data_IF_922461744538
#
_entry.id   IF_922461744538
#
_cell.length_a   1.000
_cell.length_b   1.000
_cell.length_c   1.000
_cell.angle_alpha   90.00
_cell.angle_beta   90.00
_cell.angle_gamma   90.00
#
_symmetry.space_group_name_H-M   'P 1'
#
loop_
_entity.id
_entity.type
_entity.pdbx_description
1 polymer ?
#
# COMPACT_ATOMS: atom_id res chain seq x y z
N UNK A 1 -28.49 -29.32 8.45
CA UNK A 1 -27.47 -29.36 9.52
C UNK A 1 -26.34 -29.49 9.61
N UNK A 2 -25.43 -29.86 8.52
CA UNK A 2 -24.30 -30.01 8.11
C UNK A 2 -23.41 -28.97 8.17
N UNK A 3 -24.19 -28.33 6.97
CA UNK A 3 -23.73 -27.09 5.92
C UNK A 3 -23.60 -26.03 7.03
N UNK A 4 -24.53 -25.90 7.76
CA UNK A 4 -24.58 -24.57 8.79
C UNK A 4 -23.61 -24.75 9.94
N UNK A 5 -23.37 -26.30 10.48
CA UNK A 5 -21.97 -26.54 11.31
C UNK A 5 -20.54 -26.54 10.68
N UNK A 6 -20.90 -26.82 9.20
CA UNK A 6 -19.43 -26.50 8.65
C UNK A 6 -19.36 -24.57 8.49
N UNK A 7 -20.14 -23.92 7.94
CA UNK A 7 -20.16 -22.77 7.74
C UNK A 7 -19.81 -21.90 9.11
N UNK A 8 -19.95 -22.50 10.65
CA UNK A 8 -20.15 -21.81 11.42
C UNK A 8 -18.49 -22.33 12.23
N UNK A 9 -18.11 -23.34 11.41
CA UNK A 9 -16.14 -23.83 11.64
C UNK A 9 -15.40 -22.84 11.03
N UNK A 10 -16.02 -22.96 9.99
CA UNK A 10 -15.12 -21.84 8.64
C UNK A 10 -15.18 -20.31 9.38
N UNK A 11 -16.02 -20.16 9.84
CA UNK A 11 -16.21 -18.92 10.47
C UNK A 11 -15.29 -18.24 11.76
N UNK A 12 -15.47 -19.07 12.77
CA UNK A 12 -14.80 -19.22 14.26
C UNK A 12 -13.14 -19.51 13.78
N UNK A 13 -12.83 -20.46 12.82
CA UNK A 13 -11.63 -20.74 12.40
C UNK A 13 -10.83 -19.18 11.52
N UNK A 14 -11.73 -18.35 11.12
CA UNK A 14 -11.43 -17.47 10.23
C UNK A 14 -11.40 -16.05 11.38
N UNK A 15 -11.43 -15.96 12.52
CA UNK A 15 -11.95 -15.39 13.34
C UNK A 15 -10.97 -15.57 14.37
N UNK A 16 -10.68 -16.21 14.74
CA UNK A 16 -9.65 -17.00 15.83
C UNK A 16 -8.24 -16.49 14.62
N UNK A 17 -8.25 -17.02 13.98
CA UNK A 17 -6.93 -16.27 12.95
C UNK A 17 -6.32 -15.11 12.84
N UNK A 18 -7.85 -13.89 12.55
CA UNK A 18 -7.77 -12.93 12.72
C UNK A 18 -7.20 -12.13 14.06
N UNK A 19 -7.82 -12.29 15.36
CA UNK A 19 -7.54 -12.58 16.53
C UNK A 19 -6.09 -12.68 16.70
N UNK A 20 -5.53 -13.84 16.35
CA UNK A 20 -4.08 -14.37 16.22
C UNK A 20 -3.39 -13.01 15.73
N UNK A 21 -3.43 -12.65 14.33
CA UNK A 21 -2.94 -11.78 13.39
C UNK A 21 -2.74 -10.02 14.42
N UNK A 22 -3.61 -10.00 14.96
CA UNK A 22 -3.81 -8.61 15.56
C UNK A 22 -3.00 -8.39 16.79
N UNK A 23 -2.92 -9.85 17.66
CA UNK A 23 -2.21 -9.99 18.84
C UNK A 23 -0.94 -10.14 18.63
N UNK A 24 -0.59 -10.67 17.86
CA UNK A 24 1.12 -11.41 17.45
C UNK A 24 1.53 -9.34 16.69
N UNK A 25 0.49 -9.20 15.93
CA UNK A 25 1.21 -7.92 15.29
C UNK A 25 1.69 -6.61 16.90
N UNK A 26 0.81 -6.92 17.75
CA UNK A 26 1.10 -5.54 18.93
C UNK A 26 2.11 -6.29 19.48
N UNK A 27 2.18 -7.76 19.93
CA UNK A 27 3.09 -8.06 21.08
C UNK A 27 4.71 -7.86 20.14
N UNK A 28 4.61 -8.19 18.40
CA UNK A 28 6.38 -7.61 17.68
C UNK A 28 6.27 -6.37 17.80
N UNK A 29 5.08 -5.37 18.18
CA UNK A 29 5.98 -3.66 18.00
C UNK A 29 7.00 -3.34 18.96
N UNK A 30 6.81 -3.77 20.20
CA UNK A 30 7.44 -3.52 21.21
C UNK A 30 8.86 -3.80 21.00
N UNK A 31 9.24 -5.57 20.61
CA UNK A 31 10.42 -6.08 20.80
C UNK A 31 10.96 -5.40 19.49
N UNK A 32 10.46 -4.55 18.54
CA UNK A 32 11.00 -4.48 17.77
C UNK A 32 11.45 -2.59 17.58
N UNK A 33 10.72 -2.25 18.23
CA UNK A 33 11.22 -0.86 18.68
C UNK A 33 12.17 -0.55 19.51
N UNK A 34 12.25 -1.63 20.64
CA UNK A 34 13.61 -1.62 21.80
C UNK A 34 14.60 -1.80 20.81
N UNK A 35 14.87 -3.22 20.04
CA UNK A 35 15.74 -3.18 18.94
C UNK A 35 16.11 -2.36 18.49
N UNK A 36 15.42 -1.71 17.46
CA UNK A 36 15.66 -0.43 16.66
C UNK A 36 16.10 0.65 17.37
N UNK A 37 15.83 0.93 18.72
CA UNK A 37 16.63 1.81 19.38
C UNK A 37 17.69 1.46 20.08
N UNK A 38 18.30 0.07 20.44
CA UNK A 38 19.89 -0.18 20.33
C UNK A 38 20.18 0.09 19.48
N UNK A 39 19.99 -0.10 18.04
CA UNK A 39 20.81 -0.21 17.05
C UNK A 39 21.12 1.28 16.70
N UNK A 40 19.98 2.33 17.31
CA UNK A 40 20.35 4.03 16.71
C UNK A 40 21.26 4.72 18.33
N UNK A 41 21.36 3.86 19.25
CA UNK A 41 22.12 3.82 20.52
C UNK A 41 24.18 3.50 19.58
N UNK A 42 23.84 2.63 19.04
CA UNK A 42 24.92 2.01 19.01
C UNK A 42 25.60 2.70 17.87
N UNK A 43 25.02 2.84 16.69
CA UNK A 43 25.34 3.90 15.76
C UNK A 43 26.22 5.58 16.44
N UNK A 44 25.40 5.98 17.34
CA UNK A 44 26.04 7.10 17.69
C UNK A 44 27.30 6.59 18.34
N UNK A 45 27.58 5.52 18.47
CA UNK A 45 29.01 5.30 18.80
C UNK A 45 30.33 6.10 18.37
N UNK A 46 31.32 6.67 18.85
CA UNK A 46 32.25 7.34 17.77
C UNK A 46 33.81 6.21 17.63
N UNK A 47 33.31 5.08 18.06
CA UNK A 47 34.62 4.15 17.67
C UNK A 47 33.84 3.16 16.44
N UNK A 48 33.15 3.34 15.88
CA UNK A 48 32.63 2.23 14.75
C UNK A 48 33.48 2.47 13.46
N UNK A 49 34.08 0.70 13.50
CA UNK A 49 34.62 1.08 11.76
C UNK A 49 33.50 0.69 11.08
N UNK A 50 33.70 1.10 9.56
CA UNK A 50 33.15 0.99 8.09
C UNK A 50 32.32 0.24 8.11
N UNK A 51 33.20 -1.05 8.90
CA UNK A 51 32.91 -2.32 8.49
C UNK A 51 31.32 -2.83 9.60
N UNK A 52 31.43 -2.19 11.06
CA UNK A 52 30.60 -1.80 11.74
C UNK A 52 29.44 -1.26 11.59
N UNK A 53 29.79 -0.01 10.81
CA UNK A 53 28.37 1.14 10.14
C UNK A 53 27.64 0.19 9.34
N UNK A 54 28.21 0.22 8.24
CA UNK A 54 27.81 -0.79 7.66
C UNK A 54 26.75 -2.05 7.67
N UNK A 55 27.13 -2.70 8.86
CA UNK A 55 26.37 -4.17 9.33
C UNK A 55 25.21 -3.60 10.07
N UNK A 56 25.23 -2.31 10.60
CA UNK A 56 24.59 -1.77 11.65
C UNK A 56 23.21 -1.00 10.90
N UNK A 57 23.81 -0.58 9.34
CA UNK A 57 22.77 0.03 8.09
C UNK A 57 21.77 -1.21 7.61
N UNK A 58 22.46 -2.30 7.67
CA UNK A 58 21.62 -3.27 6.66
C UNK A 58 20.73 -4.10 8.25
N UNK A 59 21.29 -4.19 9.39
CA UNK A 59 20.32 -4.43 10.32
C UNK A 59 18.99 -3.48 10.40
N UNK A 60 19.34 -1.71 10.78
CA UNK A 60 18.21 -0.80 10.55
C UNK A 60 17.32 -1.08 9.65
N UNK A 61 17.85 -0.93 8.77
CA UNK A 61 16.79 -1.44 7.11
C UNK A 61 16.41 -2.65 7.20
N UNK A 62 17.15 -3.54 7.90
CA UNK A 62 15.91 -4.84 7.95
C UNK A 62 14.78 -4.70 9.04
N UNK A 63 15.37 -4.49 10.38
CA UNK A 63 14.13 -3.72 11.02
C UNK A 63 12.93 -2.78 10.52
N UNK A 64 13.65 -2.05 9.75
CA UNK A 64 12.23 -1.10 9.23
C UNK A 64 11.56 -1.42 8.13
N UNK A 65 12.21 -2.34 7.81
CA UNK A 65 11.58 -3.32 6.84
C UNK A 65 10.44 -4.07 7.55
N UNK A 66 10.42 -4.94 8.83
CA UNK A 66 10.22 -5.60 9.91
C UNK A 66 8.66 -4.91 10.83
N UNK A 67 8.95 -3.98 11.13
CA UNK A 67 8.16 -3.09 11.62
C UNK A 67 7.03 -2.77 10.69
N UNK A 68 7.34 -2.34 9.06
CA UNK A 68 6.21 -1.95 8.48
C UNK A 68 5.52 -3.01 7.59
N UNK A 69 6.01 -4.29 7.70
CA UNK A 69 5.42 -5.27 7.14
C UNK A 69 4.51 -5.27 8.43
N UNK A 70 5.22 -5.66 9.40
CA UNK A 70 3.98 -5.87 10.80
C UNK A 70 2.86 -4.92 10.60
N UNK A 71 3.10 -3.34 10.26
CA UNK A 71 2.45 -2.34 10.51
C UNK A 71 0.82 -2.66 9.23
N UNK A 72 1.61 -3.38 8.26
CA UNK A 72 1.11 -3.25 7.23
C UNK A 72 0.02 -4.75 7.28
N UNK A 73 0.80 -5.77 7.87
CA UNK A 73 -0.30 -6.60 8.09
C UNK A 73 -1.54 -6.81 9.11
N UNK A 74 -0.77 -5.71 10.59
CA UNK A 74 -2.22 -5.82 11.50
C UNK A 74 -3.13 -4.31 10.70
N UNK A 75 -3.11 -3.21 9.45
CA UNK A 75 -4.11 -3.06 8.89
C UNK A 75 -5.02 -3.83 7.74
N UNK A 76 -4.46 -4.50 7.39
CA UNK A 76 -5.11 -5.90 6.31
C UNK A 76 -5.84 -5.97 7.78
N UNK A 77 -5.64 -6.41 8.89
CA UNK A 77 -6.25 -7.73 9.83
C UNK A 77 -7.64 -6.42 9.74
N UNK A 78 -7.63 -5.32 10.32
CA UNK A 78 -8.17 -4.32 11.10
C UNK A 78 -9.24 -3.99 9.76
N UNK A 79 -8.82 -3.95 8.43
CA UNK A 79 -9.81 -3.70 7.08
C UNK A 79 -10.36 -4.65 7.37
N UNK A 80 -10.24 -6.04 7.33
CA UNK A 80 -11.06 -7.00 7.03
C UNK A 80 -11.63 -7.59 7.83
N UNK A 81 -11.48 -7.28 9.52
CA UNK A 81 -12.51 -6.92 10.89
C UNK A 81 -13.77 -6.12 10.45
N UNK A 82 -13.50 -5.17 9.53
CA UNK A 82 -14.86 -3.76 9.52
C UNK A 82 -14.26 -3.01 11.07
N UNK A 83 -13.11 -2.89 11.31
CA UNK A 83 -13.05 -1.72 12.36
C UNK A 83 -12.99 -0.06 11.98
N UNK A 84 -13.21 -0.19 10.36
CA UNK A 84 -13.45 1.51 10.64
C UNK A 84 -14.45 1.49 9.71
N UNK A 85 -15.50 2.14 10.52
CA UNK A 85 -17.31 2.42 10.67
C UNK A 85 -17.13 3.92 10.00
N UNK A 86 -16.50 4.84 10.64
CA UNK A 86 -16.54 6.32 9.73
C UNK A 86 -16.34 6.46 8.89
N UNK A 87 -17.62 6.42 7.86
CA UNK A 87 -17.47 6.82 6.59
C UNK A 87 -17.91 8.16 6.00
N UNK A 88 -17.34 8.95 5.60
CA UNK A 88 -17.50 10.16 5.11
C UNK A 88 -17.35 10.64 4.02
N UNK A 89 -17.70 11.66 2.83
CA UNK A 89 -16.57 11.74 1.82
C UNK A 89 -16.02 12.43 1.35
N UNK A 90 -14.88 11.92 0.35
CA UNK A 90 -13.73 11.93 0.87
C UNK A 90 -13.27 12.07 -0.69
N UNK A 91 -12.49 13.62 -0.69
CA UNK A 91 -11.74 14.10 -1.97
C UNK A 91 -10.75 13.26 -2.61
N UNK A 92 -10.71 12.20 -3.42
CA UNK A 92 -9.27 12.24 -3.51
C UNK A 92 -8.52 13.03 -4.40
N UNK A 93 -8.95 13.89 -5.18
CA UNK A 93 -8.13 15.20 -5.56
C UNK A 93 -7.46 16.19 -4.62
N UNK A 94 -7.77 16.51 -3.70
CA UNK A 94 -7.24 16.80 -2.23
C UNK A 94 -6.28 16.19 -1.46
N UNK A 95 -6.71 14.68 -1.72
CA UNK A 95 -5.61 13.81 -1.36
C UNK A 95 -3.97 13.53 -2.13
N UNK A 96 -4.70 13.97 -3.39
CA UNK A 96 -3.14 13.88 -4.45
C UNK A 96 -2.36 15.06 -4.10
N UNK A 97 -3.42 15.98 -4.12
CA UNK A 97 -2.68 17.59 -3.93
C UNK A 97 -2.06 17.84 -3.07
N UNK A 98 -2.27 17.39 -1.94
CA UNK A 98 -1.55 17.39 -0.87
C UNK A 98 -0.47 16.64 -0.61
N UNK A 99 -0.55 15.10 -1.54
CA UNK A 99 0.66 13.79 -1.30
C UNK A 99 1.60 14.07 -2.30
N UNK A 100 1.17 14.71 -3.48
CA UNK A 100 2.44 14.35 -4.74
C UNK A 100 3.36 15.76 -4.19
N UNK A 101 3.28 16.65 -3.77
CA UNK A 101 4.70 17.25 -3.56
C UNK A 101 6.00 16.69 -2.88
N UNK A 102 5.21 15.99 -1.54
CA UNK A 102 6.15 15.65 -0.66
C UNK A 102 6.82 14.18 -1.67
N UNK A 103 5.85 13.44 -2.13
CA UNK A 103 6.38 12.29 -2.55
C UNK A 103 7.35 12.86 -3.95
N UNK A 104 6.81 13.33 -5.02
CA UNK A 104 7.96 13.92 -5.90
C UNK A 104 9.41 14.00 -5.44
N UNK A 105 9.75 14.98 -4.30
CA UNK A 105 10.93 15.51 -3.51
C UNK A 105 11.34 13.85 -3.12
N UNK A 106 10.77 13.12 -2.39
CA UNK A 106 11.18 12.22 -2.12
C UNK A 106 12.21 11.03 -3.15
N UNK A 107 11.51 11.36 -4.38
CA UNK A 107 11.67 10.73 -5.22
C UNK A 107 12.15 10.96 -6.24
N UNK A 108 12.55 12.60 -6.33
CA UNK A 108 13.43 13.60 -6.87
C UNK A 108 14.32 12.59 -7.87
N UNK A 109 15.66 12.11 -7.35
CA UNK A 109 16.47 10.92 -7.77
C UNK A 109 16.43 10.19 -8.99
N UNK A 110 14.93 10.07 -9.48
CA UNK A 110 14.75 9.03 -10.25
C UNK A 110 13.97 9.79 -11.46
N UNK A 111 14.09 11.37 -11.40
CA UNK A 111 13.44 12.22 -12.68
C UNK A 111 12.39 12.09 -13.01
N UNK A 112 11.47 11.57 -12.52
CA UNK A 112 10.22 10.70 -12.79
C UNK A 112 9.25 12.50 -13.54
N UNK A 113 8.77 12.35 -14.33
CA UNK A 113 7.58 13.27 -14.95
C UNK A 113 6.43 13.33 -14.56
N UNK A 114 5.83 14.42 -13.91
CA UNK A 114 4.44 14.19 -13.61
C UNK A 114 3.28 14.82 -14.17
N UNK A 115 2.39 14.11 -14.64
CA UNK A 115 1.81 15.03 -16.03
C UNK A 115 0.42 14.44 -14.66
N UNK A 116 -0.64 15.47 -14.73
CA UNK A 116 -1.87 15.51 -13.47
C UNK A 116 -2.84 16.14 -14.46
N UNK A 117 -3.49 15.08 -14.60
CA UNK A 117 -5.07 15.71 -15.25
C UNK A 117 -6.08 15.62 -14.82
N UNK A 118 -7.14 16.42 -14.19
CA UNK A 118 -8.25 16.82 -13.75
C UNK A 118 -9.31 16.99 -14.18
N UNK A 119 -10.63 15.85 -13.92
CA UNK A 119 -11.80 16.35 -14.27
C UNK A 119 -12.65 17.02 -14.29
N UNK A 120 -13.34 17.88 -14.35
CA UNK A 120 -14.13 19.26 -13.97
C UNK A 120 -15.00 19.12 -12.60
N UNK A 121 -15.19 17.95 -12.08
CA UNK A 121 -15.58 17.81 -10.82
C UNK A 121 -14.40 16.09 -10.04
N UNK A 122 -14.25 17.00 -8.90
CA UNK A 122 -13.76 15.90 -7.81
C UNK A 122 -13.72 14.59 -7.90
N UNK A 123 -13.04 14.07 -7.89
CA UNK A 123 -13.50 12.93 -7.36
C UNK A 123 -13.46 12.11 -6.06
N UNK A 124 -14.65 11.89 -5.67
CA UNK A 124 -15.34 12.20 -4.18
C UNK A 124 -15.73 10.24 -4.05
N UNK A 125 -15.20 9.86 -3.22
CA UNK A 125 -15.67 8.67 -2.91
C UNK A 125 -16.23 8.52 -1.11
N UNK A 126 -16.75 7.67 -0.70
CA UNK A 126 -17.49 7.49 0.16
C UNK A 126 -16.65 6.24 1.09
N UNK A 127 -15.47 6.61 2.12
CA UNK A 127 -14.33 6.20 2.53
C UNK A 127 -14.10 6.69 3.58
N UNK A 128 -13.46 6.02 4.71
CA UNK A 128 -12.87 6.30 6.02
C UNK A 128 -11.65 7.09 5.62
N UNK A 129 -11.99 8.28 5.94
CA UNK A 129 -10.54 9.06 5.70
C UNK A 129 -8.76 8.04 5.66
N UNK A 130 -8.59 7.94 6.63
CA UNK A 130 -7.41 7.60 7.01
C UNK A 130 -7.36 6.32 5.98
N UNK A 131 -8.60 5.68 5.45
CA UNK A 131 -8.77 4.61 4.07
C UNK A 131 -8.06 5.00 3.15
N UNK A 132 -8.41 6.04 2.82
CA UNK A 132 -8.67 7.09 1.45
C UNK A 132 -6.97 6.92 1.12
N UNK A 133 -6.19 7.89 1.83
CA UNK A 133 -5.35 8.06 2.23
C UNK A 133 -4.11 7.37 1.88
N UNK A 134 -4.11 6.12 2.40
CA UNK A 134 -3.81 4.89 2.47
C UNK A 134 -4.05 4.50 1.33
N UNK A 135 -5.24 4.03 0.55
CA UNK A 135 -4.68 3.78 -0.70
C UNK A 135 -4.62 4.35 -1.35
N UNK A 136 -4.84 5.87 -1.79
CA UNK A 136 -3.92 7.14 -2.85
C UNK A 136 -2.38 6.71 -2.62
N UNK A 137 -1.88 6.87 -1.13
CA UNK A 137 -0.60 6.82 -1.09
C UNK A 137 -0.05 5.65 -1.34
N UNK A 138 -0.56 4.53 -1.51
CA UNK A 138 0.00 3.04 -1.78
C UNK A 138 0.27 3.14 -3.32
N UNK A 139 -0.76 3.79 -4.27
CA UNK A 139 -0.83 4.10 -5.39
C UNK A 139 0.12 4.42 -6.47
N UNK A 140 0.26 5.76 -5.80
CA UNK A 140 1.19 6.65 -6.03
C UNK A 140 2.85 6.10 -5.77
N UNK A 141 3.14 5.95 -4.31
CA UNK A 141 4.66 4.92 -3.77
C UNK A 141 4.87 3.84 -4.61
N UNK A 142 3.70 2.87 -5.47
CA UNK A 142 4.00 1.72 -6.03
C UNK A 142 4.34 2.55 -7.47
N UNK A 143 3.65 3.11 -7.93
CA UNK A 143 3.80 3.54 -9.19
C UNK A 143 5.27 4.75 -9.53
N UNK A 144 5.58 5.90 -8.63
CA UNK A 144 6.98 6.14 -8.50
C UNK A 144 7.99 4.87 -8.52
N UNK A 145 7.85 3.96 -7.31
CA UNK A 145 9.30 3.10 -6.87
C UNK A 145 9.39 2.40 -7.77
N UNK A 146 8.24 2.27 -8.73
CA UNK A 146 8.46 1.10 -9.90
C UNK A 146 8.69 2.04 -11.56
N UNK A 147 8.64 2.84 -11.35
CA UNK A 147 9.04 3.82 -12.36
C UNK A 147 10.34 3.82 -12.87
N UNK A 148 10.55 4.31 -14.36
CA UNK A 148 11.67 4.01 -14.46
C UNK A 148 12.77 5.42 -14.50
N UNK A 149 13.59 5.57 -14.59
CA UNK A 149 14.22 6.60 -14.40
C UNK A 149 14.29 7.43 -15.21
N UNK A 150 13.87 8.87 -15.59
CA UNK A 150 13.46 9.96 -16.58
C UNK A 150 11.66 9.15 -17.14
N UNK A 151 11.79 8.29 -16.20
CA UNK A 151 9.85 8.02 -16.98
C UNK A 151 8.77 9.06 -16.63
N UNK A 152 7.49 8.55 -16.69
CA UNK A 152 6.59 9.44 -16.78
C UNK A 152 5.42 8.61 -15.50
N UNK A 153 5.26 9.35 -14.59
CA UNK A 153 4.08 9.53 -13.44
C UNK A 153 2.63 10.34 -14.13
N UNK A 154 1.78 9.41 -14.86
CA UNK A 154 0.44 10.33 -15.25
C UNK A 154 -0.79 9.94 -14.31
N UNK A 155 -1.71 10.49 -13.67
CA UNK A 155 -2.65 10.88 -13.07
C UNK A 155 -3.63 11.37 -13.48
N UNK A 156 -4.55 10.72 -13.69
CA UNK A 156 -6.24 11.15 -14.31
C UNK A 156 -7.41 10.94 -13.08
N UNK A 157 -7.96 12.04 -12.39
CA UNK A 157 -8.99 11.91 -11.85
C UNK A 157 -10.29 12.09 -13.08
N UNK A 158 -11.35 11.57 -12.82
CA UNK A 158 -12.91 12.06 -13.42
C UNK A 158 -13.76 11.69 -11.87
N UNK A 159 -14.81 12.17 -11.88
CA UNK A 159 -16.07 11.98 -11.16
C UNK A 159 -16.71 10.88 -10.79
N UNK A 160 -16.15 9.43 -11.44
CA UNK A 160 -16.29 7.81 -11.34
C UNK A 160 -14.57 7.26 -11.03
N UNK A 161 -13.63 7.97 -11.41
CA UNK A 161 -12.13 7.15 -11.41
C UNK A 161 -11.28 7.37 -11.12
N UNK A 162 -10.17 7.05 -10.70
CA UNK A 162 -8.71 7.45 -10.69
C UNK A 162 -8.07 6.57 -11.64
N UNK A 163 -6.89 7.20 -12.43
CA UNK A 163 -6.54 6.63 -13.12
C UNK A 163 -4.63 6.91 -12.73
N UNK A 164 -4.08 5.88 -12.59
CA UNK A 164 -2.69 5.78 -12.19
C UNK A 164 -1.62 5.46 -13.70
N UNK A 165 -0.71 5.90 -14.36
CA UNK A 165 -0.19 4.97 -14.86
C UNK A 165 1.82 5.64 -14.78
N UNK A 166 2.12 4.45 -14.99
CA UNK A 166 3.69 4.70 -14.84
C UNK A 166 4.16 3.64 -15.89
N UNK A 167 5.54 4.73 -16.25
CA UNK A 167 6.47 3.75 -17.33
C UNK A 167 7.20 2.77 -16.18
N UNK A 168 7.31 1.30 -17.71
CA UNK A 168 7.65 -0.03 -17.12
C UNK A 168 7.39 -0.70 -18.16
N UNK A 169 8.78 -1.65 -18.41
CA UNK A 169 9.43 -2.10 -19.44
C UNK A 169 8.57 -3.65 -20.13
N UNK A 170 7.90 -4.24 -18.67
CA UNK A 170 7.56 -5.60 -18.71
C UNK A 170 5.68 -5.81 -18.11
N UNK A 171 4.98 -6.61 -18.99
CA UNK A 171 3.18 -6.99 -17.92
C UNK A 171 3.49 -7.75 -17.21
N UNK A 172 2.63 -7.05 -15.68
CA UNK A 172 2.89 -7.85 -14.81
C UNK A 172 1.63 -9.10 -14.63
N UNK A 173 1.60 -10.00 -13.62
CA UNK A 173 0.88 -10.71 -13.60
C UNK A 173 -0.75 -10.49 -12.74
N UNK A 174 -1.58 -9.60 -13.82
CA UNK A 174 -2.44 -9.43 -13.31
C UNK A 174 -3.41 -9.63 -12.10
N UNK A 175 -3.68 -11.33 -12.43
CA UNK A 175 -4.29 -12.16 -10.98
C UNK A 175 -3.35 -12.13 -9.95
N UNK A 176 -1.70 -12.24 -9.80
CA UNK A 176 -1.15 -11.97 -8.99
C UNK A 176 -0.86 -11.00 -8.25
N UNK A 177 -0.73 -10.20 -8.97
CA UNK A 177 -0.20 -8.66 -8.76
C UNK A 177 -0.87 -7.75 -7.01
N UNK A 178 -2.49 -8.31 -6.86
CA UNK A 178 -3.10 -8.21 -5.91
C UNK A 178 -2.85 -9.21 -4.49
N UNK A 179 -1.82 -10.03 -5.19
CA UNK A 179 -1.67 -11.33 -3.67
C UNK A 179 -1.01 -10.39 -2.55
N UNK A 180 -0.82 -10.82 -1.64
CA UNK A 180 0.00 -10.66 -0.51
C UNK A 180 1.26 -11.09 -0.58
N UNK A 181 2.46 -10.52 -0.33
CA UNK A 181 3.96 -11.17 -0.58
C UNK A 181 4.27 -11.09 -1.94
N UNK A 182 3.57 -10.46 -2.87
CA UNK A 182 3.46 -10.93 -4.67
C UNK A 182 4.86 -9.79 -4.85
N UNK A 183 6.06 -10.27 -5.07
CA UNK A 183 6.91 -9.40 -5.97
C UNK A 183 7.17 -9.51 -7.11
N UNK A 184 7.37 -8.93 -7.85
CA UNK A 184 7.94 -9.19 -9.86
C UNK A 184 9.47 -9.45 -9.73
N UNK A 185 9.19 -10.45 -10.39
CA UNK A 185 11.03 -11.06 -10.09
C UNK A 185 12.00 -9.95 -10.34
N UNK A 186 12.20 -8.52 -10.40
CA UNK A 186 13.07 -7.73 -10.62
C UNK A 186 12.65 -6.47 -9.36
N UNK A 187 12.02 -7.56 -8.11
CA UNK A 187 11.56 -6.79 -7.02
C UNK A 187 12.50 -5.81 -6.00
N UNK A 188 12.22 -4.51 -6.19
CA UNK A 188 12.88 -3.85 -5.50
C UNK A 188 13.34 -4.60 -3.99
N UNK A 189 14.16 -4.65 -3.20
CA UNK A 189 14.19 -4.87 -2.01
C UNK A 189 13.50 -4.16 -0.80
N UNK A 190 13.26 -2.96 -0.58
CA UNK A 190 12.32 -2.21 0.23
C UNK A 190 10.95 -2.21 -0.09
N UNK A 191 10.21 -3.02 -0.85
CA UNK A 191 9.13 -3.67 -1.28
C UNK A 191 8.65 -4.58 -0.32
N UNK A 192 7.16 -4.64 0.72
CA UNK A 192 6.76 -5.75 1.54
C UNK A 192 6.00 -6.71 1.03
N UNK A 193 5.71 -6.16 -0.54
CA UNK A 193 4.55 -7.06 -1.18
C UNK A 193 3.24 -7.20 -0.72
N UNK A 194 2.93 -6.42 0.17
CA UNK A 194 1.59 -5.90 0.63
C UNK A 194 0.69 -4.66 0.20
N UNK A 195 1.59 -3.53 -0.44
CA UNK A 195 0.88 -2.30 -0.92
C UNK A 195 -0.17 -2.93 -1.31
N UNK A 196 -0.57 -3.56 -2.75
CA UNK A 196 -1.26 -3.32 -3.62
C UNK A 196 -2.71 -4.38 -2.91
N UNK A 197 -2.15 -5.38 -2.16
CA UNK A 197 -3.11 -6.14 -1.34
C UNK A 197 -3.79 -5.10 -0.32
N UNK A 198 -3.44 -3.79 0.58
CA UNK A 198 -4.13 -2.87 1.23
C UNK A 198 -5.01 -2.59 0.22
N UNK A 199 -4.69 -2.03 -0.77
CA UNK A 199 -5.39 -1.12 -1.91
C UNK A 199 -6.35 -2.15 -2.22
N UNK A 200 -6.06 -3.24 -2.63
CA UNK A 200 -7.50 -3.72 -3.03
C UNK A 200 -8.44 -4.43 -1.81
N UNK A 201 -8.05 -4.30 -0.11
CA UNK A 201 -8.60 -4.76 0.36
C UNK A 201 -9.88 -3.40 0.85
N UNK A 202 -9.15 -2.05 0.73
CA UNK A 202 -9.94 -0.88 1.02
C UNK A 202 -10.78 -0.54 -0.35
N UNK A 203 -10.34 -0.97 -1.51
CA UNK A 203 -11.40 -0.68 -2.47
C UNK A 203 -12.54 -1.74 -2.23
N UNK A 204 -12.67 -2.71 -2.09
CA UNK A 204 -13.24 -3.56 -1.71
C UNK A 204 -14.42 -3.17 -0.75
N UNK A 205 -14.28 -2.67 0.62
CA UNK A 205 -14.82 -2.36 1.02
C UNK A 205 -15.45 -0.73 1.12
N UNK A 206 -14.89 -0.12 0.22
CA UNK A 206 -15.33 1.28 -0.16
C UNK A 206 -16.46 1.26 -1.56
N UNK A 207 -16.41 -0.19 -2.23
CA UNK A 207 -17.31 -0.33 -3.53
C UNK A 207 -16.60 0.25 -4.70
N UNK A 208 -15.19 0.28 -4.53
CA UNK A 208 -14.36 0.01 -5.62
C UNK A 208 -13.99 -0.23 -6.22
N UNK A 209 -13.80 -0.51 -7.58
CA UNK A 209 -13.23 -1.78 -8.78
C UNK A 209 -11.96 -1.24 -9.01
N UNK A 210 -10.79 -2.13 -8.94
CA UNK A 210 -9.38 -2.01 -8.68
C UNK A 210 -9.03 -2.86 -10.37
N UNK A 211 -8.18 -2.48 -11.24
CA UNK A 211 -7.92 -2.96 -12.37
C UNK A 211 -6.74 -2.54 -12.36
N UNK A 212 -5.60 -3.75 -13.18
CA UNK A 212 -5.09 -3.50 -13.81
C UNK A 212 -4.93 -3.70 -15.16
N UNK A 213 -4.19 -3.04 -16.14
CA UNK A 213 -3.52 -3.34 -17.41
C UNK A 213 -1.73 -2.46 -17.79
N UNK A 214 -1.55 -3.32 -18.86
CA UNK A 214 -0.25 -3.05 -19.19
C UNK A 214 -0.08 -2.62 -20.90
N UNK A 215 -0.08 -1.23 -21.35
CA UNK A 215 -0.44 -0.69 -22.39
C UNK A 215 0.46 0.08 -22.79
N UNK A 216 1.55 0.35 -23.76
CA UNK A 216 2.24 1.35 -24.80
C UNK A 216 3.40 1.80 -23.63
N UNK A 217 3.85 0.52 -23.05
CA UNK A 217 4.88 0.78 -22.05
C UNK A 217 4.55 1.15 -20.87
N UNK A 218 3.26 1.06 -20.38
CA UNK A 218 2.74 1.95 -19.35
C UNK A 218 2.11 0.58 -18.86
N UNK A 219 2.78 0.89 -17.26
CA UNK A 219 1.82 0.10 -16.04
C UNK A 219 0.52 0.87 -15.53
N UNK A 220 -0.69 0.94 -16.07
CA UNK A 220 -2.10 1.47 -16.07
C UNK A 220 -2.81 0.64 -14.17
N UNK A 221 -3.15 1.21 -13.32
CA UNK A 221 -3.82 1.31 -12.25
C UNK A 221 -5.44 2.02 -12.33
N UNK A 222 -6.36 1.39 -12.44
CA UNK A 222 -7.47 2.45 -12.46
C UNK A 222 -8.24 1.26 -11.73
N UNK A 223 -8.99 2.69 -10.77
CA UNK A 223 -9.87 2.70 -9.92
C UNK A 223 -10.87 3.27 -10.02
N UNK A 224 -12.68 2.15 -10.04
CA UNK A 224 -13.91 2.78 -10.60
C UNK A 224 -14.65 2.81 -9.03
N UNK A 225 -15.35 3.41 -9.17
CA UNK A 225 -16.86 3.63 -8.57
C UNK A 225 -17.87 2.38 -8.87
N UNK A 226 -18.23 1.08 -8.22
CA UNK A 226 -19.25 0.80 -8.92
C UNK A 226 -20.42 1.36 -8.25
N UNK A 227 -21.24 1.54 -9.56
CA UNK A 227 -22.72 1.53 -9.39
C UNK A 227 -23.81 0.85 -8.77
N UNK A 228 -23.85 1.04 -7.46
CA UNK A 228 -25.03 -0.03 -6.51
C UNK A 228 -26.44 0.30 -7.18
N UNK A 229 -26.36 -0.20 -8.40
CA UNK A 229 -27.82 -0.53 -9.36
C UNK A 229 -27.70 -1.67 -10.40
N UNK A 230 -26.88 -2.42 -9.97
CA UNK A 230 -26.59 -3.69 -10.40
C UNK A 230 -26.44 -5.05 -9.40
N UNK A 231 -26.84 -4.80 -8.58
CA UNK A 231 -27.62 -6.26 -7.70
C UNK A 231 -29.01 -6.89 -7.62
#
# INVERSE_FOLDING_TARGET
SEMCIRDSRSYKAYEEQKEFIENASHELQTPLAIVRGKVELLAESDNLSEQQMKELDEIYSTLGRAVKLNKSLLLLSRIENGQYTELEDVSVDEILDNLLPDLMDIYEHKQVRLVREKGEQPLVIRCNHSLAQILVSNLVKNALLHNEDGGELRILTTPVSLMIKNTGGAPLDGEKLFRRFYHSIDGKKDSTGLGLAIVRSIARISSLRLTYEWQEGMHCFLLVKENKNNR
#
